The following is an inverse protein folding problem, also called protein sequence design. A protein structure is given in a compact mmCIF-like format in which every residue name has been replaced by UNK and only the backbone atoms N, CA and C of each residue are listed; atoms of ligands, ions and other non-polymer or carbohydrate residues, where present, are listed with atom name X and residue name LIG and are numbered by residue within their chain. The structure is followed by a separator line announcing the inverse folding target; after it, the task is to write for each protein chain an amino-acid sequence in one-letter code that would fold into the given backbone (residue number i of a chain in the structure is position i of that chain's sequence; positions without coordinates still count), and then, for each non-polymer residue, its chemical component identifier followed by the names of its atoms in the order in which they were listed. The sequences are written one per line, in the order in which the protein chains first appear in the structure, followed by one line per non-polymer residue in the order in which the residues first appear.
data_IF_674874119322
#
_entry.id   IF_674874119322
#
_cell.length_a   1.000
_cell.length_b   1.000
_cell.length_c   1.000
_cell.angle_alpha   90.00
_cell.angle_beta   90.00
_cell.angle_gamma   90.00
#
_symmetry.space_group_name_H-M   'P 1'
#
loop_
_entity.id
_entity.type
_entity.pdbx_description
1 polymer ?
#
# COMPACT_ATOMS: atom_id res chain seq x y z
N UNK A 1 -42.99 34.20 -60.81
CA UNK A 1 -41.58 33.30 -60.34
C UNK A 1 -41.47 31.79 -60.04
N UNK A 2 -40.88 31.18 -60.96
CA UNK A 2 -40.71 29.90 -60.92
C UNK A 2 -39.89 29.40 -59.43
N UNK A 3 -40.42 28.14 -59.22
CA UNK A 3 -39.52 27.00 -59.15
C UNK A 3 -40.12 25.56 -58.72
N UNK A 4 -40.02 24.75 -59.92
CA UNK A 4 -40.08 23.01 -59.64
C UNK A 4 -38.98 22.29 -58.76
N UNK A 5 -39.44 21.39 -58.24
CA UNK A 5 -38.51 20.60 -58.14
C UNK A 5 -39.67 19.33 -57.81
N UNK A 6 -39.61 17.82 -58.76
CA UNK A 6 -39.69 16.66 -58.31
C UNK A 6 -38.68 15.84 -58.01
N UNK A 7 -39.10 15.03 -57.05
CA UNK A 7 -38.03 14.11 -56.85
C UNK A 7 -38.80 12.79 -56.56
N UNK A 8 -38.73 11.64 -57.00
CA UNK A 8 -39.09 10.59 -57.19
C UNK A 8 -38.12 9.26 -56.71
N UNK A 9 -38.33 8.89 -55.19
CA UNK A 9 -37.59 7.52 -54.97
C UNK A 9 -38.22 6.46 -54.81
N UNK A 10 -37.68 5.14 -55.34
CA UNK A 10 -38.10 4.02 -55.56
C UNK A 10 -36.79 3.44 -54.56
N UNK A 11 -37.08 2.97 -53.23
CA UNK A 11 -36.36 2.20 -52.29
C UNK A 11 -36.78 0.85 -52.34
N UNK A 12 -35.70 -0.07 -52.81
CA UNK A 12 -35.67 -1.44 -53.04
C UNK A 12 -35.74 -2.25 -51.25
N UNK A 13 -36.61 -3.19 -51.44
CA UNK A 13 -36.97 -3.63 -49.77
C UNK A 13 -35.65 -4.86 -49.44
N UNK A 14 -34.15 -4.40 -49.79
CA UNK A 14 -33.00 -5.53 -49.50
C UNK A 14 -32.34 -5.39 -48.24
N UNK A 15 -32.73 -4.17 -47.59
CA UNK A 15 -31.68 -3.83 -46.26
C UNK A 15 -32.15 -4.47 -45.41
N UNK A 16 -33.66 -4.91 -44.85
CA UNK A 16 -33.81 -5.39 -43.95
C UNK A 16 -33.67 -6.50 -43.16
N UNK A 17 -32.90 -7.69 -44.26
CA UNK A 17 -32.26 -9.59 -43.47
C UNK A 17 -30.66 -8.90 -42.77
N UNK A 18 -30.26 -8.07 -43.42
CA UNK A 18 -28.90 -8.57 -42.62
C UNK A 18 -28.64 -7.42 -41.18
N UNK A 19 -29.60 -6.61 -41.08
CA UNK A 19 -29.80 -6.05 -39.54
C UNK A 19 -30.27 -7.27 -38.65
N UNK A 20 -30.89 -8.12 -39.09
CA UNK A 20 -31.55 -9.26 -37.68
C UNK A 20 -30.18 -9.97 -37.66
N UNK A 21 -29.76 -10.33 -38.19
CA UNK A 21 -28.19 -11.35 -38.35
C UNK A 21 -27.65 -10.83 -37.26
N UNK A 22 -27.08 -9.84 -37.38
CA UNK A 22 -26.04 -9.07 -36.65
C UNK A 22 -26.45 -8.88 -35.03
N UNK A 23 -28.20 -9.28 -34.86
CA UNK A 23 -28.72 -9.04 -33.56
C UNK A 23 -28.56 -10.36 -33.27
N UNK A 24 -29.22 -11.59 -33.41
CA UNK A 24 -28.63 -12.82 -32.95
C UNK A 24 -27.88 -13.07 -32.31
N UNK A 25 -26.72 -12.64 -33.02
CA UNK A 25 -24.93 -13.04 -33.13
C UNK A 25 -24.74 -12.19 -31.42
N UNK A 26 -25.15 -11.00 -31.25
CA UNK A 26 -25.32 -10.40 -29.98
C UNK A 26 -25.38 -11.32 -28.69
N UNK A 27 -26.49 -11.87 -28.95
CA UNK A 27 -27.81 -12.54 -27.98
C UNK A 27 -26.70 -14.28 -27.69
N UNK A 28 -26.09 -14.24 -28.52
CA UNK A 28 -25.26 -15.89 -28.31
C UNK A 28 -24.17 -15.88 -27.57
N UNK A 29 -23.47 -14.29 -27.66
CA UNK A 29 -22.11 -14.36 -27.18
C UNK A 29 -22.56 -13.77 -25.85
N UNK A 30 -23.87 -13.50 -25.34
CA UNK A 30 -24.28 -13.36 -23.63
C UNK A 30 -25.09 -14.25 -22.92
N UNK A 31 -24.75 -15.66 -23.61
CA UNK A 31 -25.47 -16.59 -23.07
C UNK A 31 -24.43 -17.52 -22.73
N UNK A 32 -23.39 -17.23 -22.05
CA UNK A 32 -22.28 -18.08 -21.60
C UNK A 32 -22.75 -17.72 -20.46
N UNK A 33 -24.12 -18.16 -19.48
CA UNK A 33 -23.44 -18.45 -18.39
C UNK A 33 -22.64 -19.51 -17.57
N UNK A 34 -21.25 -18.72 -17.24
CA UNK A 34 -20.99 -19.81 -16.26
C UNK A 34 -21.23 -19.36 -15.21
N UNK A 35 -21.25 -20.76 -14.36
CA UNK A 35 -22.05 -21.26 -13.52
C UNK A 35 -20.54 -20.62 -12.48
N UNK A 36 -20.84 -19.47 -11.79
CA UNK A 36 -19.59 -19.09 -10.54
C UNK A 36 -19.66 -20.49 -9.55
N UNK A 37 -18.68 -21.02 -9.86
CA UNK A 37 -18.69 -21.87 -8.59
C UNK A 37 -17.64 -21.17 -8.00
N UNK A 38 -18.42 -20.01 -6.94
CA UNK A 38 -17.65 -19.74 -5.56
C UNK A 38 -16.63 -21.03 -4.85
N UNK A 39 -15.64 -21.69 -5.67
CA UNK A 39 -14.63 -22.12 -4.53
C UNK A 39 -13.98 -20.49 -3.80
N UNK A 40 -14.27 -20.44 -2.66
CA UNK A 40 -13.87 -19.03 -1.91
C UNK A 40 -12.13 -19.32 -1.91
N UNK A 41 -12.11 -18.93 -3.06
CA UNK A 41 -10.59 -18.31 -2.76
C UNK A 41 -10.36 -17.33 -1.67
N UNK A 42 -9.56 -18.39 -0.45
CA UNK A 42 -9.08 -17.61 0.33
C UNK A 42 -8.20 -16.37 -0.12
N UNK A 43 -8.91 -15.12 -0.29
CA UNK A 43 -7.92 -14.08 -0.65
C UNK A 43 -7.37 -13.67 0.51
N UNK A 44 -5.75 -13.66 0.52
CA UNK A 44 -5.03 -13.25 1.63
C UNK A 44 -4.33 -12.38 1.08
N UNK A 45 -4.94 -11.21 1.95
CA UNK A 45 -5.30 -9.83 1.77
C UNK A 45 -3.66 -8.91 1.75
N UNK A 46 -2.87 -9.83 2.31
CA UNK A 46 -1.26 -9.30 2.39
C UNK A 46 -0.60 -9.72 0.97
N UNK A 47 -0.86 -10.54 0.59
CA UNK A 47 -0.36 -11.32 -0.31
C UNK A 47 0.24 -10.08 -1.73
N UNK A 48 -0.56 -9.45 -1.97
CA UNK A 48 -0.90 -7.87 -2.74
C UNK A 48 0.75 -7.63 -2.04
N UNK A 49 0.70 -7.10 -1.15
CA UNK A 49 1.62 -6.26 -0.45
C UNK A 49 2.96 -6.59 -0.22
N UNK A 50 3.17 -8.28 -0.11
CA UNK A 50 4.15 -9.06 0.00
C UNK A 50 5.11 -8.68 -1.40
N UNK A 51 4.31 -9.06 -2.56
CA UNK A 51 4.64 -9.22 -4.24
C UNK A 51 5.08 -7.52 -4.25
N UNK A 52 4.41 -7.02 -3.96
CA UNK A 52 5.21 -4.96 -4.21
C UNK A 52 6.28 -5.47 -3.42
N UNK A 53 6.65 -5.51 -2.29
CA UNK A 53 7.93 -5.71 -1.49
C UNK A 53 9.06 -6.37 -2.15
N UNK A 54 8.70 -7.66 -2.53
CA UNK A 54 9.59 -8.49 -3.10
C UNK A 54 10.29 -8.00 -4.29
N UNK A 55 8.72 -7.63 -5.03
CA UNK A 55 9.49 -6.71 -6.08
C UNK A 55 10.62 -6.20 -6.42
N UNK A 56 10.27 -4.83 -5.32
CA UNK A 56 11.02 -3.43 -5.24
C UNK A 56 12.97 -3.84 -4.76
N UNK A 57 12.87 -4.84 -3.73
CA UNK A 57 13.54 -5.80 -3.27
C UNK A 57 14.63 -6.05 -4.22
N UNK A 58 14.29 -6.87 -5.77
CA UNK A 58 14.79 -7.71 -6.15
C UNK A 58 15.19 -6.22 -7.27
N UNK A 59 14.68 -5.17 -7.86
CA UNK A 59 15.00 -4.16 -8.56
C UNK A 59 16.18 -3.28 -7.88
N UNK A 60 16.36 -3.42 -6.28
CA UNK A 60 17.13 -2.69 -6.00
C UNK A 60 18.90 -3.41 -5.85
N UNK A 61 18.63 -4.45 -5.98
CA UNK A 61 19.82 -5.55 -6.01
C UNK A 61 20.96 -4.77 -6.73
N UNK A 62 21.32 -4.09 -7.57
CA UNK A 62 22.41 -3.54 -8.07
C UNK A 62 22.97 -2.32 -7.22
N UNK A 63 23.14 -1.85 -6.94
CA UNK A 63 23.34 -1.04 -5.61
C UNK A 63 23.42 -1.47 -4.19
N UNK A 64 24.48 -2.12 -4.33
CA UNK A 64 25.32 -2.36 -3.19
C UNK A 64 25.67 -1.04 -2.00
N UNK A 65 24.48 -0.53 -1.29
CA UNK A 65 24.86 0.04 -0.41
C UNK A 65 25.07 -0.62 0.97
N UNK A 66 26.46 -0.86 1.29
CA UNK A 66 27.64 -1.81 1.61
C UNK A 66 26.93 -1.90 3.42
N UNK A 67 26.21 -1.02 4.05
CA UNK A 67 25.68 -0.46 5.07
C UNK A 67 24.45 -0.76 5.61
N UNK A 68 23.77 -1.24 4.94
CA UNK A 68 21.94 -1.59 5.06
C UNK A 68 22.04 -3.13 5.95
N UNK A 69 21.59 -2.73 6.90
CA UNK A 69 21.49 -4.43 7.72
C UNK A 69 20.10 -5.36 6.78
N UNK A 70 20.61 -6.67 6.53
CA UNK A 70 19.59 -7.31 5.59
C UNK A 70 18.24 -7.50 6.71
N UNK A 71 17.19 -6.87 6.04
CA UNK A 71 15.35 -6.90 6.76
C UNK A 71 14.97 -8.00 6.62
N UNK A 72 14.24 -8.77 6.85
CA UNK A 72 13.05 -9.61 6.48
C UNK A 72 11.70 -9.53 7.38
N UNK A 73 10.99 -9.25 6.21
CA UNK A 73 9.18 -8.85 7.07
C UNK A 73 8.98 -10.41 7.32
N UNK A 74 8.24 -10.44 8.60
CA UNK A 74 7.65 -11.36 9.43
C UNK A 74 5.93 -11.47 9.26
N UNK A 75 5.71 -11.45 6.98
CA UNK A 75 4.32 -11.32 6.83
C UNK A 75 3.44 -11.91 7.61
N UNK A 76 3.83 -13.70 8.46
CA UNK A 76 2.39 -14.15 8.88
C UNK A 76 2.11 -13.61 10.34
N UNK A 77 3.59 -12.29 10.76
CA UNK A 77 2.48 -11.18 11.88
C UNK A 77 1.91 -9.86 11.20
N UNK A 78 2.08 -10.16 10.01
CA UNK A 78 1.43 -8.55 9.04
C UNK A 78 0.12 -8.37 9.38
N UNK A 79 -0.73 -7.36 9.22
CA UNK A 79 -1.67 -6.79 9.74
C UNK A 79 -2.52 -5.66 8.55
N UNK A 80 -3.45 -5.39 8.23
CA UNK A 80 -3.47 -4.31 7.23
C UNK A 80 -4.41 -3.28 8.66
N UNK A 81 -3.76 -2.01 8.38
CA UNK A 81 -4.47 -0.53 9.03
C UNK A 81 -4.64 -0.05 7.78
N UNK A 82 -6.12 0.69 8.46
CA UNK A 82 -6.62 1.18 7.34
C UNK A 82 -6.38 2.71 8.48
N UNK A 83 -6.26 3.53 7.48
CA UNK A 83 -6.30 5.15 7.51
C UNK A 83 -6.48 5.83 6.36
N UNK A 84 -6.19 7.61 6.16
CA UNK A 84 -7.19 8.59 5.29
C UNK A 84 -6.62 7.96 4.19
N UNK A 85 -5.48 8.27 3.52
CA UNK A 85 -4.81 7.93 2.44
C UNK A 85 -5.21 6.40 1.88
N UNK A 86 -5.35 5.64 2.75
CA UNK A 86 -6.08 4.13 1.90
C UNK A 86 -5.99 2.81 3.16
N UNK A 87 -5.18 1.88 2.45
CA UNK A 87 -4.68 1.00 3.40
C UNK A 87 -3.19 0.71 3.50
N UNK A 88 -2.31 0.17 4.35
CA UNK A 88 -1.21 -0.37 4.70
C UNK A 88 -1.28 -1.64 5.49
N UNK A 89 -0.13 -2.50 4.50
CA UNK A 89 -0.10 -3.74 5.46
C UNK A 89 1.55 -3.39 6.12
N UNK A 90 1.51 -3.90 7.74
CA UNK A 90 2.42 -3.46 8.65
C UNK A 90 2.62 -4.94 9.03
N UNK A 91 4.16 -4.95 9.20
CA UNK A 91 5.13 -6.00 9.81
C UNK A 91 5.74 -5.31 10.17
N UNK A 92 6.23 -7.07 11.78
CA UNK A 92 7.71 -6.55 11.93
C UNK A 92 8.89 -7.15 10.97
N UNK A 93 9.93 -6.41 11.50
CA UNK A 93 11.35 -6.74 10.39
C UNK A 93 12.17 -7.76 11.71
N UNK A 94 12.97 -8.96 10.79
CA UNK A 94 13.81 -9.34 11.64
C UNK A 94 15.21 -8.99 10.79
N UNK A 95 16.09 -8.91 11.65
CA UNK A 95 17.53 -8.57 11.17
C UNK A 95 18.01 -9.92 11.44
N UNK A 96 18.81 -10.17 10.36
CA UNK A 96 19.31 -12.35 10.85
C UNK A 96 20.84 -11.57 11.59
N UNK A 97 21.04 -10.85 12.60
CA UNK A 97 22.05 -10.48 13.36
C UNK A 97 21.12 -9.20 14.68
N UNK A 98 21.80 -9.18 15.81
CA UNK A 98 21.22 -8.94 16.56
C UNK A 98 21.91 -7.05 16.49
N UNK A 99 21.13 -6.32 16.02
CA UNK A 99 21.45 -4.66 15.87
C UNK A 99 20.54 -4.32 17.20
N UNK A 100 21.46 -3.32 17.83
CA UNK A 100 20.83 -2.52 18.46
C UNK A 100 20.79 -1.00 18.18
N UNK A 101 19.76 0.02 18.60
CA UNK A 101 19.28 1.39 18.04
C UNK A 101 19.39 2.05 19.65
N UNK A 102 20.06 3.15 19.44
CA UNK A 102 19.92 3.95 20.36
C UNK A 102 19.72 5.29 19.72
N UNK A 103 18.82 6.55 20.62
CA UNK A 103 18.49 7.90 20.34
C UNK A 103 19.51 8.49 21.28
N UNK A 104 20.12 10.02 21.19
CA UNK A 104 20.60 10.78 22.33
C UNK A 104 19.66 11.42 23.10
N UNK A 105 17.57 11.24 23.17
CA UNK A 105 16.58 11.30 24.06
C UNK A 105 16.73 9.73 25.21
N UNK A 106 17.01 8.62 24.69
CA UNK A 106 17.19 7.70 25.39
C UNK A 106 18.67 6.66 25.93
N UNK A 107 18.57 6.60 27.02
CA UNK A 107 20.12 5.99 27.42
C UNK A 107 19.52 4.83 27.64
N UNK A 108 18.85 3.87 26.84
CA UNK A 108 18.93 2.67 26.88
C UNK A 108 19.07 2.07 25.03
N UNK A 109 19.61 1.13 25.04
CA UNK A 109 20.28 0.13 23.74
C UNK A 109 18.35 -0.75 23.25
N UNK A 110 18.29 -0.51 22.36
CA UNK A 110 16.89 -1.73 22.04
C UNK A 110 17.44 -2.22 20.98
N UNK A 111 16.64 -3.19 20.99
CA UNK A 111 16.93 -4.29 20.00
C UNK A 111 16.48 -3.70 18.50
N UNK A 112 17.05 -3.47 17.03
CA UNK A 112 16.07 -3.46 15.87
C UNK A 112 14.82 -3.87 15.76
N UNK A 113 15.08 -4.95 15.58
CA UNK A 113 14.17 -5.98 15.33
C UNK A 113 13.13 -5.60 15.86
N UNK A 114 12.70 -5.53 17.29
CA UNK A 114 11.84 -5.07 18.45
C UNK A 114 11.16 -3.34 17.89
N UNK A 115 12.05 -2.97 17.32
CA UNK A 115 11.87 -1.47 17.01
C UNK A 115 11.53 -1.15 16.30
N UNK A 116 11.58 -1.82 14.62
CA UNK A 116 11.39 -1.95 13.61
C UNK A 116 10.37 -2.68 12.40
N UNK A 117 9.65 -1.80 11.74
CA UNK A 117 8.60 -2.13 10.67
C UNK A 117 8.68 -2.02 9.61
N UNK A 118 8.69 -3.09 8.66
CA UNK A 118 7.69 -2.72 7.26
C UNK A 118 6.61 -2.39 7.26
N UNK A 119 6.21 -1.07 6.38
CA UNK A 119 4.95 -0.20 5.99
C UNK A 119 5.16 -0.06 4.18
N UNK A 120 3.76 -1.46 4.21
CA UNK A 120 3.98 -1.23 2.76
C UNK A 120 2.39 -0.65 2.43
N UNK A 121 2.48 0.85 2.01
CA UNK A 121 1.08 1.38 1.90
C UNK A 121 0.55 1.31 0.68
N UNK A 122 -1.13 1.64 0.35
CA UNK A 122 -1.97 1.57 -1.00
C UNK A 122 -2.58 2.40 -0.57
N UNK A 123 -2.07 3.56 -1.47
CA UNK A 123 -3.50 4.54 -1.51
C UNK A 123 -4.61 4.49 -2.51
N UNK A 124 -5.65 4.68 -2.40
CA UNK A 124 -7.02 5.23 -3.28
C UNK A 124 -6.60 4.60 -4.40
N UNK A 125 -6.23 5.60 -5.18
CA UNK A 125 -5.11 5.39 -6.44
C UNK A 125 -4.77 3.79 -6.82
N UNK A 126 -4.35 2.86 -6.06
CA UNK A 126 -3.99 1.80 -6.09
C UNK A 126 -2.39 1.82 -6.20
N UNK A 127 -1.82 3.25 -6.30
CA UNK A 127 -0.38 2.99 -6.13
C UNK A 127 0.32 3.00 -4.88
N UNK A 128 1.43 2.10 -4.52
CA UNK A 128 1.83 1.90 -3.09
C UNK A 128 3.47 2.33 -3.10
N UNK A 129 3.58 2.59 -2.00
CA UNK A 129 5.06 2.94 -1.37
C UNK A 129 5.20 1.82 -0.16
N UNK A 130 6.62 1.62 -0.14
CA UNK A 130 7.52 0.93 0.87
C UNK A 130 7.92 1.76 1.27
N UNK A 131 8.34 1.63 3.14
CA UNK A 131 8.94 1.99 3.78
C UNK A 131 9.51 1.62 5.11
N UNK A 132 10.59 2.02 5.59
CA UNK A 132 11.44 0.91 6.74
C UNK A 132 10.75 2.30 7.83
N UNK A 133 10.34 1.87 9.17
CA UNK A 133 9.55 3.11 10.31
C UNK A 133 9.81 2.26 11.72
N UNK A 134 11.07 2.88 12.13
CA UNK A 134 11.72 2.43 13.74
C UNK A 134 11.08 3.48 14.23
N UNK A 135 10.19 3.01 15.76
CA UNK A 135 9.33 3.08 16.89
C UNK A 135 10.66 3.43 17.61
N UNK A 136 11.15 4.19 18.61
CA UNK A 136 12.20 4.34 19.56
C UNK A 136 11.52 5.03 20.88
N UNK A 137 11.10 4.07 21.83
CA UNK A 137 10.30 4.87 22.70
C UNK A 137 11.11 5.80 23.90
N UNK A 138 11.11 6.87 24.21
CA UNK A 138 12.39 7.51 25.62
C UNK A 138 12.35 6.94 26.56
N UNK A 139 11.72 6.12 26.93
CA UNK A 139 11.61 5.77 28.19
C UNK A 139 10.29 6.50 29.00
N UNK A 140 10.04 7.58 28.61
CA UNK A 140 8.96 8.73 29.39
C UNK A 140 7.73 7.97 29.15
N UNK A 141 6.93 6.48 29.11
CA UNK A 141 5.65 6.65 29.46
C UNK A 141 5.19 7.92 30.34
N UNK A 142 4.10 8.58 29.55
CA UNK A 142 3.65 9.44 30.74
C UNK A 142 2.45 8.45 31.40
N UNK A 143 2.99 8.53 32.66
CA UNK A 143 1.57 8.08 33.37
C UNK A 143 0.26 8.84 33.03
N UNK A 144 -0.32 8.21 32.39
CA UNK A 144 -1.85 9.61 32.34
C UNK A 144 -2.20 9.50 33.48
N UNK A 145 -2.52 10.30 34.69
CA UNK A 145 -2.86 10.43 35.66
C UNK A 145 -4.22 10.34 35.80
N UNK A 146 -4.84 9.99 34.48
CA UNK A 146 -6.30 9.98 34.70
C UNK A 146 -7.21 9.18 33.71
N UNK A 147 -6.72 7.89 33.92
CA UNK A 147 -6.70 6.64 33.05
C UNK A 147 -7.27 7.38 31.75
N UNK A 148 -6.08 7.80 31.03
CA UNK A 148 -6.64 7.97 29.39
C UNK A 148 -5.70 7.29 29.11
N UNK A 149 -5.79 6.34 27.81
CA UNK A 149 -4.65 5.65 27.06
C UNK A 149 -3.65 6.07 26.81
N UNK A 150 -2.22 5.23 27.40
CA UNK A 150 -0.86 6.09 27.62
C UNK A 150 -0.79 6.39 25.79
N UNK A 151 -0.37 6.90 25.91
CA UNK A 151 0.57 7.56 24.59
C UNK A 151 1.73 7.61 23.77
N UNK A 152 1.81 7.26 23.21
CA UNK A 152 3.71 7.01 22.64
C UNK A 152 4.73 8.10 22.55
N UNK A 153 5.21 7.71 23.41
CA UNK A 153 6.54 9.36 23.32
C UNK A 153 7.88 8.42 23.29
N UNK A 154 8.64 9.22 22.37
CA UNK A 154 9.58 8.86 21.48
C UNK A 154 9.89 9.59 20.07
N UNK A 155 10.69 8.69 19.01
CA UNK A 155 11.11 9.31 18.21
C UNK A 155 10.78 8.03 17.10
N UNK A 156 10.28 8.48 15.94
CA UNK A 156 9.83 7.76 15.11
C UNK A 156 10.87 8.15 13.97
N UNK A 157 11.37 7.02 12.99
CA UNK A 157 12.18 7.29 12.18
C UNK A 157 11.71 6.40 10.73
N UNK A 158 11.53 7.24 10.00
CA UNK A 158 11.05 6.57 8.27
C UNK A 158 12.09 6.58 7.49
N UNK A 159 12.28 5.46 6.70
CA UNK A 159 13.46 5.38 5.76
C UNK A 159 12.46 4.44 5.02
N UNK A 160 12.76 4.99 3.00
CA UNK A 160 12.93 4.73 1.96
C UNK A 160 13.10 2.94 2.63
N UNK A 161 12.54 1.75 1.52
CA UNK A 161 13.26 0.26 0.87
C UNK A 161 14.79 0.75 0.70
N UNK A 162 15.40 1.60 0.06
CA UNK A 162 17.01 1.37 -0.20
C UNK A 162 17.91 2.35 1.09
N UNK A 163 16.82 2.40 2.50
CA UNK A 163 17.58 2.73 3.82
C UNK A 163 17.76 4.38 3.74
N UNK A 164 16.75 5.12 2.67
CA UNK A 164 17.47 6.78 2.12
C UNK A 164 16.17 7.06 3.34
N UNK A 165 17.04 7.76 4.42
CA UNK A 165 16.04 8.72 5.33
C UNK A 165 14.95 9.40 4.86
N UNK A 166 13.79 9.33 4.82
CA UNK A 166 12.56 10.08 5.05
C UNK A 166 12.33 11.32 5.97
N UNK A 167 11.80 11.03 6.64
CA UNK A 167 11.61 11.51 8.36
C UNK A 167 11.86 11.61 9.22
N UNK A 168 12.16 12.03 10.34
CA UNK A 168 12.11 11.99 11.87
C UNK A 168 10.66 12.78 12.79
N UNK A 169 10.17 12.08 13.46
CA UNK A 169 9.15 12.71 14.35
C UNK A 169 9.08 12.23 15.66
N UNK A 170 9.57 13.20 16.37
CA UNK A 170 9.79 13.30 17.98
C UNK A 170 8.38 13.63 19.21
N UNK A 171 7.79 12.74 19.30
CA UNK A 171 6.51 12.23 19.87
C UNK A 171 6.92 12.64 21.51
N UNK A 172 6.39 13.84 22.28
CA UNK A 172 6.44 14.04 23.35
C UNK A 172 5.51 14.23 24.30
N UNK A 173 5.22 13.57 25.79
CA UNK A 173 4.14 13.22 26.90
C UNK A 173 3.09 14.25 26.70
N UNK A 174 3.24 15.14 26.34
CA UNK A 174 1.91 16.20 26.15
C UNK A 174 1.28 16.44 24.61
N UNK A 175 1.66 15.31 24.14
CA UNK A 175 1.28 15.26 22.51
C UNK A 175 1.54 16.27 21.33
N UNK A 176 2.62 16.77 21.96
CA UNK A 176 3.39 17.73 21.18
C UNK A 176 4.43 16.84 19.55
N UNK A 177 4.12 16.98 18.62
CA UNK A 177 5.04 16.26 17.54
C UNK A 177 5.65 16.99 16.83
N UNK A 178 7.35 17.32 16.99
CA UNK A 178 8.32 17.78 16.27
C UNK A 178 8.43 17.36 14.54
N UNK A 179 8.79 17.29 13.89
CA UNK A 179 8.52 16.84 12.24
C UNK A 179 9.74 17.40 11.78
N UNK A 180 11.05 16.27 11.30
CA UNK A 180 12.01 17.29 10.52
C UNK A 180 12.15 15.83 9.12
N UNK A 181 12.11 16.19 8.12
CA UNK A 181 12.04 15.51 6.96
C UNK A 181 13.19 16.21 6.26
N UNK A 182 13.74 15.68 5.29
CA UNK A 182 14.39 15.53 4.27
C UNK A 182 14.12 16.36 3.19
N UNK A 183 14.71 17.57 3.04
CA UNK A 183 14.16 18.72 1.89
C UNK A 183 14.85 18.40 0.92
#
# INVERSE_FOLDING_TARGET
MKLLFFSKDNSNPFISLTLLAVLAFITALTSCHKEDIHDGLIFDPIAEYRTFYEEQMLKSGTKDHPNIPRRSPLWEKATIQKWDRGNAAVTPLDYGENYFIRTSTSPYSMDLGAASYLLVNKERDGSMQGEIVYLIPDGQSGQSDKGKKSRFSGTIVTENLQGEFLAAYVCQPDGKVLHYAHS
#
